data_IF_371680609771
#
_entry.id   IF_371680609771
#
_cell.length_a   1.000
_cell.length_b   1.000
_cell.length_c   1.000
_cell.angle_alpha   90.00
_cell.angle_beta   90.00
_cell.angle_gamma   90.00
#
_symmetry.space_group_name_H-M   'P 1'
#
loop_
_entity.id
_entity.type
_entity.pdbx_description
1 polymer ?
#
# COMPACT_ATOMS: atom_id res chain seq x y z
N UNK A 1 24.17 -16.26 -5.75
CA UNK A 1 22.96 -16.53 -5.85
C UNK A 1 22.43 -16.82 -6.83
N UNK A 2 21.78 -18.35 -7.31
CA UNK A 2 21.10 -19.08 -8.69
C UNK A 2 20.43 -18.79 -8.26
N UNK A 3 19.21 -18.71 -9.77
CA UNK A 3 17.64 -18.32 -9.29
C UNK A 3 17.13 -19.10 -9.13
N UNK A 4 17.68 -20.28 -9.35
CA UNK A 4 17.09 -21.63 -8.21
C UNK A 4 17.27 -21.52 -6.49
N UNK A 5 18.21 -20.76 -5.98
CA UNK A 5 18.18 -20.62 -4.68
C UNK A 5 17.35 -19.44 -4.43
N UNK A 6 17.50 -18.10 -5.17
CA UNK A 6 16.22 -17.53 -5.26
C UNK A 6 15.00 -17.41 -4.78
N UNK A 7 14.30 -18.63 -5.63
CA UNK A 7 13.29 -18.94 -5.77
C UNK A 7 13.49 -20.05 -3.95
N UNK A 8 13.99 -20.27 -3.34
CA UNK A 8 14.00 -20.99 -2.44
C UNK A 8 14.18 -19.95 -1.20
N UNK A 9 14.37 -19.13 -1.51
CA UNK A 9 14.08 -18.17 -0.58
C UNK A 9 13.35 -17.52 -0.57
N UNK A 10 12.59 -16.65 -1.86
CA UNK A 10 11.40 -16.36 -1.83
C UNK A 10 10.30 -17.54 -1.33
N UNK A 11 10.59 -18.44 -1.36
CA UNK A 11 9.53 -19.24 -0.88
C UNK A 11 9.16 -19.44 0.80
N UNK A 12 10.48 -19.76 1.17
CA UNK A 12 11.11 -19.57 2.79
C UNK A 12 10.60 -18.24 3.41
N UNK A 13 10.61 -17.48 2.89
CA UNK A 13 10.40 -15.78 3.50
C UNK A 13 8.99 -16.64 4.49
N UNK A 14 9.21 -15.80 5.56
CA UNK A 14 8.26 -15.87 6.62
C UNK A 14 7.73 -14.60 6.23
N UNK A 15 7.91 -13.71 5.80
CA UNK A 15 7.56 -12.39 6.56
C UNK A 15 6.27 -12.13 5.23
N UNK A 16 6.73 -12.74 4.08
CA UNK A 16 5.81 -13.09 2.82
C UNK A 16 5.64 -11.67 1.92
N UNK A 17 6.84 -11.18 2.42
CA UNK A 17 7.27 -9.74 1.62
C UNK A 17 8.55 -9.88 0.48
N UNK A 18 8.71 -10.98 -0.13
CA UNK A 18 9.44 -11.40 -1.19
C UNK A 18 8.82 -11.94 -2.07
N UNK A 19 7.32 -12.29 -1.87
CA UNK A 19 6.23 -12.44 -3.07
C UNK A 19 5.48 -11.27 -3.67
N UNK A 20 6.38 -9.91 -2.82
CA UNK A 20 5.74 -9.16 -3.43
C UNK A 20 6.40 -8.32 -4.68
N UNK A 21 7.57 -8.54 -4.53
CA UNK A 21 8.79 -8.12 -5.81
C UNK A 21 7.97 -8.86 -6.97
N UNK A 22 8.51 -7.76 -8.03
CA UNK A 22 8.96 -8.08 -9.23
C UNK A 22 10.05 -9.63 -9.57
N UNK A 23 9.73 -10.73 -9.46
CA UNK A 23 10.88 -12.01 -10.04
C UNK A 23 11.84 -10.94 -10.64
N UNK A 24 11.30 -10.72 -11.46
CA UNK A 24 12.68 -10.35 -12.54
C UNK A 24 13.63 -9.23 -11.79
N UNK A 25 13.10 -8.54 -11.15
CA UNK A 25 13.91 -6.88 -9.69
C UNK A 25 15.02 -8.31 -9.10
N UNK A 26 14.07 -8.93 -8.31
CA UNK A 26 14.97 -9.76 -7.62
C UNK A 26 16.08 -10.83 -7.96
N UNK A 27 15.51 -10.70 -9.27
CA UNK A 27 16.56 -11.77 -9.79
C UNK A 27 17.97 -10.62 -10.35
N UNK A 28 17.68 -9.56 -11.07
CA UNK A 28 18.77 -8.49 -11.09
C UNK A 28 19.22 -8.26 -9.99
N UNK A 29 18.60 -7.66 -9.10
CA UNK A 29 19.07 -7.02 -7.96
C UNK A 29 20.33 -8.48 -6.95
N UNK A 30 19.83 -9.77 -6.64
CA UNK A 30 20.17 -10.35 -6.00
C UNK A 30 21.21 -11.57 -6.58
N UNK A 31 20.43 -11.84 -7.60
CA UNK A 31 21.60 -13.11 -8.78
C UNK A 31 22.40 -12.52 -9.53
N UNK A 32 22.53 -11.50 -10.19
CA UNK A 32 23.53 -10.30 -10.81
C UNK A 32 23.80 -9.40 -10.49
N UNK A 33 24.11 -8.41 -9.89
CA UNK A 33 24.24 -7.28 -9.48
C UNK A 33 24.99 -7.76 -7.84
N UNK A 34 24.27 -7.76 -7.06
CA UNK A 34 24.98 -8.60 -5.58
C UNK A 34 25.52 -9.68 -5.25
N UNK A 35 24.78 -11.06 -6.21
CA UNK A 35 25.35 -11.86 -5.92
C UNK A 35 25.28 -12.39 -4.73
N UNK A 36 24.61 -12.36 -3.44
CA UNK A 36 24.63 -12.45 -2.31
C UNK A 36 23.60 -12.92 -1.32
N UNK A 37 23.34 -13.80 -0.92
CA UNK A 37 21.99 -14.56 0.56
C UNK A 37 22.03 -13.10 1.13
N UNK A 38 23.22 -12.90 1.98
CA UNK A 38 23.08 -11.61 2.62
C UNK A 38 22.22 -10.32 2.08
N UNK A 39 22.69 -10.14 0.88
CA UNK A 39 22.48 -8.93 0.31
C UNK A 39 20.53 -9.27 -0.21
N UNK A 40 19.81 -10.57 -0.10
CA UNK A 40 18.61 -10.99 -0.27
C UNK A 40 18.01 -10.32 1.39
N UNK A 41 18.22 -10.83 2.12
CA UNK A 41 17.92 -10.70 3.42
C UNK A 41 18.36 -9.45 3.92
N UNK A 42 19.40 -8.52 3.73
CA UNK A 42 19.26 -6.76 3.99
C UNK A 42 18.44 -6.31 3.06
N UNK A 43 17.24 -6.87 2.00
CA UNK A 43 16.75 -5.97 0.98
C UNK A 43 15.41 -6.52 1.70
N UNK A 44 15.18 -7.54 2.07
CA UNK A 44 13.93 -7.89 2.78
C UNK A 44 13.55 -7.42 4.02
N UNK A 45 15.05 -7.07 4.94
CA UNK A 45 14.79 -6.50 6.16
C UNK A 45 14.45 -4.62 6.06
N UNK A 46 15.25 -4.01 5.42
CA UNK A 46 15.29 -2.83 4.46
C UNK A 46 13.90 -2.53 4.49
N UNK A 47 13.17 -3.09 3.49
CA UNK A 47 11.74 -3.03 2.89
C UNK A 47 10.88 -3.51 4.17
N UNK A 48 10.62 -4.26 4.48
CA UNK A 48 10.63 -4.23 6.34
C UNK A 48 10.21 -3.00 7.27
N UNK A 49 11.24 -2.61 7.11
CA UNK A 49 11.71 -1.25 8.52
C UNK A 49 10.98 -0.73 7.62
N UNK A 50 11.09 -0.36 5.62
CA UNK A 50 10.24 1.30 5.49
C UNK A 50 8.42 0.69 5.70
N UNK A 51 8.09 -0.26 5.43
CA UNK A 51 6.82 -0.49 5.85
C UNK A 51 6.00 -0.39 6.64
N UNK A 52 6.61 -0.71 7.96
CA UNK A 52 6.52 -0.69 9.51
C UNK A 52 6.54 1.24 10.01
N UNK A 53 7.64 1.60 8.97
CA UNK A 53 7.99 3.29 9.19
C UNK A 53 6.56 3.62 8.82
N UNK A 54 6.08 3.52 7.33
CA UNK A 54 4.79 3.86 6.57
C UNK A 54 3.66 3.45 7.73
N UNK A 55 3.56 2.50 8.11
CA UNK A 55 2.40 2.03 8.80
C UNK A 55 2.45 3.05 10.09
N UNK A 56 3.17 3.35 10.80
CA UNK A 56 3.05 4.04 11.64
C UNK A 56 2.49 5.18 11.77
N UNK A 57 3.21 6.19 10.97
CA UNK A 57 2.88 7.37 10.16
C UNK A 57 1.77 7.14 10.04
N UNK A 58 1.18 6.28 8.89
CA UNK A 58 -0.55 6.05 8.46
C UNK A 58 -1.40 6.23 9.84
N UNK A 59 -1.27 5.52 10.84
CA UNK A 59 -1.68 5.34 12.28
C UNK A 59 -2.30 6.50 12.90
N UNK A 60 -0.87 7.78 13.07
CA UNK A 60 -0.99 8.95 13.88
C UNK A 60 -1.73 9.77 12.99
N UNK A 61 -2.09 9.34 11.83
CA UNK A 61 -2.30 10.58 10.84
C UNK A 61 -3.96 11.38 11.48
N UNK A 62 -3.64 12.31 11.66
CA UNK A 62 -4.72 13.24 12.35
C UNK A 62 -5.93 13.68 10.99
N UNK A 63 -5.56 13.68 9.74
CA UNK A 63 -6.62 13.87 8.56
C UNK A 63 -6.94 12.79 7.90
N UNK A 64 -7.97 12.39 7.60
CA UNK A 64 -7.82 11.39 6.30
C UNK A 64 -7.12 11.56 4.77
N UNK A 65 -6.28 10.71 4.20
CA UNK A 65 -6.18 10.96 3.07
C UNK A 65 -6.20 10.03 2.29
N UNK A 66 -6.39 9.88 0.91
CA UNK A 66 -6.36 9.02 -0.24
C UNK A 66 -5.85 7.55 0.07
N UNK A 67 -6.62 6.53 -0.13
CA UNK A 67 -6.12 5.14 0.18
C UNK A 67 -6.37 4.93 1.30
N UNK A 68 -6.90 5.54 2.52
CA UNK A 68 -6.96 5.38 3.87
C UNK A 68 -9.04 4.50 3.87
N UNK A 69 -9.12 4.04 4.52
CA UNK A 69 -10.09 3.33 4.90
C UNK A 69 -11.38 4.00 5.43
N UNK A 70 -12.75 3.68 4.61
CA UNK A 70 -13.76 4.87 5.14
C UNK A 70 -14.59 3.41 5.53
N UNK A 71 -15.14 3.69 6.55
CA UNK A 71 -16.48 3.48 6.89
C UNK A 71 -17.37 4.03 6.95
N UNK A 72 -18.43 3.77 5.23
CA UNK A 72 -19.58 4.24 4.99
C UNK A 72 -20.97 4.23 5.02
N UNK A 73 -21.44 2.60 5.55
CA UNK A 73 -22.47 2.29 5.70
C UNK A 73 -21.75 1.00 7.28
N UNK A 74 -23.00 0.93 8.08
CA UNK A 74 -23.19 -0.17 9.29
C UNK A 74 -22.13 -1.42 8.59
N UNK A 75 -20.53 -2.09 8.94
CA UNK A 75 -19.78 -2.80 8.44
C UNK A 75 -19.23 -2.80 6.79
N UNK A 76 -19.47 -1.38 6.11
CA UNK A 76 -19.34 -1.29 4.89
C UNK A 76 -17.80 -0.38 4.86
N UNK A 77 -17.03 -1.24 4.45
CA UNK A 77 -15.84 -0.06 4.23
C UNK A 77 -15.36 -0.28 2.88
N UNK A 78 -14.50 1.01 2.32
CA UNK A 78 -13.92 1.59 1.17
C UNK A 78 -13.26 2.52 1.36
N UNK A 79 -11.69 2.39 0.19
CA UNK A 79 -10.60 3.11 0.48
C UNK A 79 -11.05 4.64 -0.14
N UNK A 80 -10.46 5.41 0.60
CA UNK A 80 -10.28 6.95 -0.52
C UNK A 80 -9.94 6.74 -2.24
N UNK A 81 -10.26 7.04 -2.65
CA UNK A 81 -9.68 7.89 -4.17
C UNK A 81 -10.07 9.05 -4.95
N UNK A 82 -9.73 9.21 -5.97
CA UNK A 82 -10.04 10.32 -6.88
C UNK A 82 -10.79 10.31 -7.86
N UNK A 83 -11.87 10.81 -8.71
CA UNK A 83 -12.09 10.81 -9.82
C UNK A 83 -10.89 11.74 -10.62
N UNK A 84 -11.01 11.18 -12.12
CA UNK A 84 -9.49 11.71 -12.49
C UNK A 84 -9.85 12.87 -13.10
N UNK A 85 -11.53 13.04 -14.06
CA UNK A 85 -11.83 13.88 -14.55
C UNK A 85 -11.72 15.34 -13.44
N UNK A 86 -12.45 15.42 -12.35
CA UNK A 86 -12.52 16.53 -11.77
C UNK A 86 -11.58 16.63 -10.41
N UNK A 87 -10.79 15.72 -10.02
CA UNK A 87 -10.41 15.24 -8.58
C UNK A 87 -11.29 15.08 -7.14
N UNK A 88 -12.58 15.00 -7.54
CA UNK A 88 -13.47 14.59 -6.23
C UNK A 88 -13.42 13.42 -6.05
N UNK A 89 -13.63 13.54 -4.54
CA UNK A 89 -13.61 12.56 -4.00
C UNK A 89 -14.36 10.94 -4.17
N UNK A 90 -13.76 10.20 -4.42
CA UNK A 90 -14.55 8.82 -4.84
C UNK A 90 -14.28 7.20 -3.44
N UNK A 91 -15.29 7.00 -3.05
CA UNK A 91 -14.50 5.33 -2.34
C UNK A 91 -14.51 4.56 -3.40
N UNK A 92 -13.49 3.79 -3.57
CA UNK A 92 -13.16 2.50 -3.78
C UNK A 92 -12.75 1.44 -3.25
N UNK A 93 -13.42 0.24 -3.62
CA UNK A 93 -12.36 -1.33 -3.43
C UNK A 93 -11.34 -1.52 -4.22
N UNK A 94 -11.12 -1.60 -5.39
CA UNK A 94 -10.86 -2.14 -6.57
C UNK A 94 -9.53 -1.12 -6.55
N UNK A 95 -8.86 0.08 -5.97
CA UNK A 95 -7.95 0.39 -6.04
C UNK A 95 -6.51 0.14 -5.34
N UNK A 96 -5.49 0.43 -6.06
CA UNK A 96 -4.51 -0.03 -6.14
C UNK A 96 -3.60 1.13 -4.84
N UNK A 97 -2.70 1.09 -3.83
CA UNK A 97 -2.74 2.29 -2.94
C UNK A 97 -0.85 2.28 -2.67
N UNK A 98 -0.32 2.67 -3.78
CA UNK A 98 0.54 3.57 -3.06
C UNK A 98 0.83 4.17 -1.90
N UNK A 99 2.08 3.54 -0.78
CA UNK A 99 2.25 4.54 -0.22
C UNK A 99 3.72 5.10 0.05
N UNK A 100 4.66 6.20 -0.03
CA UNK A 100 5.88 6.56 0.64
C UNK A 100 6.34 6.63 1.83
N UNK A 101 7.62 6.88 1.85
CA UNK A 101 8.28 8.00 3.49
C UNK A 101 7.17 8.43 4.06
N UNK A 102 7.19 8.89 5.06
CA UNK A 102 6.05 9.92 5.34
C UNK A 102 4.91 9.76 5.87
N UNK A 103 4.31 8.40 5.27
CA UNK A 103 3.33 8.06 5.48
C UNK A 103 2.29 9.23 4.31
N UNK A 104 2.95 9.19 3.21
CA UNK A 104 1.40 9.44 2.12
C UNK A 104 1.17 8.49 1.17
N UNK A 105 0.03 8.69 0.96
CA UNK A 105 -0.86 7.88 0.23
C UNK A 105 -0.78 8.56 -1.40
N UNK A 106 -0.22 8.58 -2.24
CA UNK A 106 -0.52 9.97 -3.77
C UNK A 106 -1.25 8.79 -4.46
N UNK A 107 -1.36 7.65 -4.58
CA UNK A 107 -1.97 7.25 -5.78
C UNK A 107 -2.51 6.09 -5.63
N UNK A 108 -3.93 5.74 -5.27
CA UNK A 108 -4.60 5.28 -5.31
C UNK A 108 -5.19 5.36 -6.37
N UNK A 109 -4.57 5.32 -7.55
CA UNK A 109 -5.12 5.04 -9.11
C UNK A 109 -6.68 5.69 -9.08
N UNK A 110 -6.87 6.30 -10.29
CA UNK A 110 -8.03 6.59 -10.88
C UNK A 110 -8.87 4.46 -11.12
N UNK A 111 -9.69 4.47 -9.98
CA UNK A 111 -10.48 3.45 -10.72
C UNK A 111 -11.98 3.39 -10.71
N UNK A 112 -12.68 3.21 -11.74
CA UNK A 112 -14.16 2.93 -11.58
C UNK A 112 -14.69 1.82 -11.01
N UNK A 113 -15.60 2.13 -10.17
CA UNK A 113 -15.87 1.14 -9.18
C UNK A 113 -17.17 0.74 -9.21
N UNK A 114 -18.01 0.42 -10.27
CA UNK A 114 -19.69 0.17 -9.61
C UNK A 114 -20.26 -0.70 -8.73
N UNK A 115 -19.70 -1.30 -7.86
CA UNK A 115 -20.13 -1.73 -6.88
C UNK A 115 -20.16 -1.19 -5.63
N UNK A 116 -19.50 0.33 -5.61
CA UNK A 116 -20.25 0.97 -4.31
C UNK A 116 -21.25 1.98 -4.73
N UNK A 117 -22.12 2.02 -3.87
CA UNK A 117 -23.75 2.89 -3.89
C UNK A 117 -22.98 4.14 -4.03
N UNK A 118 -23.26 4.87 -4.28
CA UNK A 118 -23.23 6.25 -5.12
C UNK A 118 -23.81 7.41 -3.71
N UNK A 119 -22.65 7.40 -3.25
CA UNK A 119 -22.88 8.50 -2.04
C UNK A 119 -22.72 10.03 -2.54
N UNK A 120 -23.54 11.10 -2.32
CA UNK A 120 -23.65 11.86 -2.39
C UNK A 120 -22.49 13.02 -2.19
N UNK A 121 -22.41 13.36 -3.21
CA UNK A 121 -20.75 14.20 -3.20
C UNK A 121 -20.42 15.21 -2.24
N UNK A 122 -21.84 16.30 -2.25
CA UNK A 122 -21.98 16.67 -0.60
C UNK A 122 -21.88 16.15 0.89
N UNK A 123 -21.40 15.15 0.58
CA UNK A 123 -21.50 14.04 1.62
C UNK A 123 -19.91 13.47 2.10
N UNK A 124 -19.35 13.22 1.04
CA UNK A 124 -18.11 12.80 0.53
C UNK A 124 -17.08 13.79 0.04
N UNK A 125 -16.35 14.62 1.47
CA UNK A 125 -15.55 15.38 1.61
C UNK A 125 -14.84 14.83 2.78
N UNK A 126 -13.56 14.94 2.85
CA UNK A 126 -12.71 14.56 3.46
C UNK A 126 -12.87 15.63 5.19
N UNK A 127 -13.36 16.72 5.46
CA UNK A 127 -14.08 17.50 6.45
C UNK A 127 -15.04 16.93 7.25
N UNK A 128 -15.99 16.01 6.31
CA UNK A 128 -16.72 15.15 7.06
C UNK A 128 -16.56 13.63 7.35
N UNK A 129 -15.10 13.52 7.49
CA UNK A 129 -14.85 12.08 7.57
C UNK A 129 -14.07 12.18 9.18
N UNK A 130 -14.48 11.45 10.24
CA UNK A 130 -14.37 11.34 11.52
C UNK A 130 -12.97 10.12 11.64
N UNK A 131 -12.26 10.37 12.72
CA UNK A 131 -11.46 9.38 13.30
C UNK A 131 -12.08 8.49 13.89
N UNK A 132 -11.58 7.00 13.92
CA UNK A 132 -12.39 6.03 14.57
C UNK A 132 -10.68 5.12 15.32
N UNK A 133 -11.18 4.37 16.23
CA UNK A 133 -10.43 3.59 16.66
C UNK A 133 -9.97 2.26 15.91
N UNK A 134 -10.61 2.24 14.79
CA UNK A 134 -10.63 0.68 13.60
C UNK A 134 -9.20 0.82 13.09
N UNK A 135 -8.76 -0.34 12.89
CA UNK A 135 -7.69 -0.38 11.43
C UNK A 135 -7.83 -1.64 10.87
N UNK A 136 -7.87 -1.28 9.55
CA UNK A 136 -7.97 -2.83 8.92
C UNK A 136 -6.57 -3.03 7.71
N UNK A 137 -6.02 -4.06 7.79
CA UNK A 137 -5.19 -4.75 6.67
C UNK A 137 -5.55 -4.56 5.30
N UNK A 138 -4.85 -3.64 4.95
CA UNK A 138 -4.61 -3.27 3.03
C UNK A 138 -3.53 -3.75 2.24
N UNK A 139 -3.23 -3.72 1.53
CA UNK A 139 -2.26 -4.43 0.48
C UNK A 139 -2.18 -3.04 -0.05
N UNK A 140 -0.87 -2.79 -0.18
CA UNK A 140 -0.17 -1.35 -0.79
C UNK A 140 1.05 -1.79 -1.25
N UNK A 141 1.72 -0.62 -2.02
CA UNK A 141 2.72 -0.87 -2.44
C UNK A 141 3.63 -0.10 -2.41
N UNK A 142 4.89 0.27 -2.39
CA UNK A 142 6.31 1.06 -2.54
C UNK A 142 7.09 0.93 -3.48
N UNK A 143 8.38 1.61 -3.61
CA UNK A 143 9.58 1.53 -4.33
C UNK A 143 10.21 1.02 -3.35
N UNK A 144 11.20 -0.11 -3.71
CA UNK A 144 12.12 -1.16 -2.93
C UNK A 144 13.21 0.62 -2.49
N UNK A 145 13.49 -0.09 -1.15
CA UNK A 145 14.33 0.87 -0.42
C UNK A 145 14.08 2.12 -0.80
N UNK A 146 12.90 3.05 -0.93
CA UNK A 146 12.23 4.27 -1.36
C UNK A 146 13.04 4.59 -2.45
N UNK A 147 13.65 3.79 -3.31
CA UNK A 147 14.15 4.20 -4.81
C UNK A 147 13.24 3.86 -5.94
N UNK A 148 13.03 5.01 -6.65
CA UNK A 148 11.71 4.80 -7.67
C UNK A 148 12.49 3.72 -8.79
N UNK A 149 11.63 3.36 -9.55
CA UNK A 149 12.58 2.56 -10.87
C UNK A 149 11.43 1.13 -11.59
N UNK A 150 12.09 1.28 -12.77
CA UNK A 150 11.27 0.14 -13.26
C UNK A 150 11.53 -1.10 -12.66
N UNK A 151 10.18 -1.70 -12.44
CA UNK A 151 10.19 -3.35 -11.84
C UNK A 151 10.41 -2.88 -10.06
N UNK A 152 10.79 -2.06 -9.39
CA UNK A 152 11.10 -1.65 -8.34
C UNK A 152 9.80 -1.96 -7.17
N UNK A 153 8.67 -1.31 -7.46
CA UNK A 153 7.95 -1.84 -7.01
C UNK A 153 7.61 -3.74 -6.02
N UNK A 154 6.97 -2.83 -4.96
CA UNK A 154 6.89 -4.27 -3.68
C UNK A 154 5.70 -3.75 -3.30
N UNK A 155 4.91 -5.15 -3.08
CA UNK A 155 3.66 -4.79 -2.86
C UNK A 155 3.92 -5.38 -0.93
N UNK A 156 3.26 -5.28 0.06
CA UNK A 156 2.71 -5.79 0.99
C UNK A 156 1.25 -5.38 2.17
N UNK A 157 1.68 -6.04 2.68
CA UNK A 157 -0.36 -5.52 3.91
C UNK A 157 0.61 -4.78 5.01
N UNK A 158 0.03 -3.74 5.20
CA UNK A 158 0.03 -2.74 6.38
C UNK A 158 -1.46 -2.78 7.01
N UNK A 159 -1.38 -2.26 8.22
CA UNK A 159 -2.16 -1.20 8.44
C UNK A 159 -2.51 -0.52 8.60
N UNK A 160 -4.06 0.16 8.04
CA UNK A 160 -4.76 1.62 7.70
C UNK A 160 -5.47 1.78 8.91
N UNK A 161 -5.41 3.41 9.21
CA UNK A 161 -6.45 4.23 9.81
C UNK A 161 -8.31 3.74 9.11
N UNK A 162 -8.82 3.90 9.49
CA UNK A 162 -10.27 3.92 9.41
C UNK A 162 -10.67 5.28 9.59
N UNK A 163 -11.48 5.30 8.91
CA UNK A 163 -12.14 7.01 8.87
C UNK A 163 -14.23 6.38 8.96
N UNK A 164 -14.52 7.52 9.64
CA UNK A 164 -16.07 7.22 9.81
C UNK A 164 -16.98 8.25 8.92
N UNK A 165 -17.78 7.81 7.77
CA UNK A 165 -18.52 8.81 7.18
C UNK A 165 -19.96 9.01 7.95
N UNK A 166 -20.25 10.05 8.46
CA UNK A 166 -21.17 10.74 9.11
C UNK A 166 -22.75 10.16 7.99
#
# INVERSE_FOLDING_TARGET
>A
MTYENLCDEINSDKTGLAKGYAIKFLQDMICYVRNSKNKFDDLINNDLKLFKSIEAEILERKKPQDGDFVEYSEGKFARISRIHQDGNIQLSNKIGVYVSEGGYSEASGCTYDSEIVDIERTRLVLKNLTPTSKTMIGCCWTFSEGISGANRGVNYNIKFKVWLLG
#
